data_IF_406867345584
#
_entry.id   IF_406867345584
#
_cell.length_a   1.000
_cell.length_b   1.000
_cell.length_c   1.000
_cell.angle_alpha   90.00
_cell.angle_beta   90.00
_cell.angle_gamma   90.00
#
_symmetry.space_group_name_H-M   'P 1'
#
loop_
_entity.id
_entity.type
_entity.pdbx_description
1 polymer ?
#
# COMPACT_ATOMS: atom_id res chain seq x y z
N UNK A 1 -37.93 2.59 0.79
CA UNK A 1 -36.98 1.93 1.17
C UNK A 1 -35.58 2.75 0.79
N UNK A 2 -35.10 2.62 2.08
CA UNK A 2 -34.04 3.36 2.05
C UNK A 2 -32.25 3.29 1.18
N UNK A 3 -32.36 3.92 0.07
CA UNK A 3 -31.09 3.69 -0.41
C UNK A 3 -30.00 3.97 0.55
N UNK A 4 -29.37 3.51 0.77
CA UNK A 4 -27.60 2.77 1.71
C UNK A 4 -26.87 3.35 0.15
N UNK A 5 -26.86 4.83 0.16
CA UNK A 5 -25.53 5.55 -0.70
C UNK A 5 -23.78 5.27 0.59
N UNK A 6 -23.29 4.45 0.04
CA UNK A 6 -22.04 4.58 0.69
C UNK A 6 -21.71 5.80 0.90
N UNK A 7 -21.20 6.56 1.37
CA UNK A 7 -20.46 7.71 1.76
C UNK A 7 -18.83 7.85 0.84
N UNK A 8 -19.16 7.83 -0.29
CA UNK A 8 -18.05 8.21 -1.04
C UNK A 8 -17.01 9.45 -0.61
N UNK A 9 -16.39 9.47 0.49
CA UNK A 9 -15.83 10.92 0.84
C UNK A 9 -14.71 10.48 -0.41
N UNK A 10 -14.94 10.79 -1.17
CA UNK A 10 -13.76 11.09 -2.08
C UNK A 10 -13.18 12.60 -1.86
N UNK A 11 -11.79 12.25 -0.57
CA UNK A 11 -11.19 12.87 -0.53
C UNK A 11 -9.98 12.87 -1.25
N UNK A 12 -9.37 14.12 -2.49
CA UNK A 12 -7.96 13.30 -3.04
C UNK A 12 -7.27 13.91 -2.28
N UNK A 13 -7.03 13.23 -1.59
CA UNK A 13 -4.69 12.86 -0.87
C UNK A 13 -4.71 11.41 -1.27
N UNK A 14 -5.37 11.00 -2.09
CA UNK A 14 -5.30 9.48 -2.45
C UNK A 14 -3.54 9.53 -3.41
N UNK A 15 -2.50 8.79 -2.44
CA UNK A 15 -1.66 8.27 -3.12
C UNK A 15 -0.93 7.76 -4.10
N UNK A 16 -2.52 6.55 -4.84
CA UNK A 16 -2.18 6.66 -5.94
C UNK A 16 -1.99 7.15 -7.31
N UNK A 17 -3.57 8.20 -6.62
CA UNK A 17 -3.66 9.06 -8.09
C UNK A 17 -2.27 9.99 -7.77
N UNK A 18 -1.57 10.60 -7.02
CA UNK A 18 -0.39 10.82 -7.16
C UNK A 18 1.03 10.19 -7.52
N UNK A 19 0.96 8.76 -7.55
CA UNK A 19 1.51 8.00 -8.38
C UNK A 19 0.99 7.49 -9.83
N UNK A 20 0.06 8.22 -10.12
CA UNK A 20 -0.61 8.04 -11.20
C UNK A 20 -0.88 5.86 -11.82
N UNK A 21 -1.19 5.76 -10.06
CA UNK A 21 -1.42 4.15 -10.47
C UNK A 21 -3.27 4.10 -10.12
N UNK A 22 -3.56 3.56 -11.08
CA UNK A 22 -5.01 3.66 -10.97
C UNK A 22 -6.25 3.07 -9.79
N UNK A 23 -6.98 3.73 -9.55
CA UNK A 23 -7.77 3.34 -8.50
C UNK A 23 -8.83 2.54 -8.48
N UNK A 24 -9.17 2.22 -10.02
CA UNK A 24 -10.15 1.19 -10.01
C UNK A 24 -9.66 -0.11 -10.22
N UNK A 25 -10.74 -1.57 -9.92
CA UNK A 25 -9.85 -2.45 -9.62
C UNK A 25 -9.65 -2.96 -11.16
N UNK A 26 -10.36 -2.68 -12.17
CA UNK A 26 -10.19 -3.40 -13.42
C UNK A 26 -8.76 -2.51 -14.17
N UNK A 27 -8.65 -1.21 -14.34
CA UNK A 27 -7.59 -0.51 -14.40
C UNK A 27 -6.09 -1.03 -13.54
N UNK A 28 -6.69 -1.29 -12.62
CA UNK A 28 -5.19 -2.09 -11.41
C UNK A 28 -4.58 -3.49 -12.47
N UNK A 29 -5.95 -4.00 -12.51
CA UNK A 29 -5.67 -5.21 -13.15
C UNK A 29 -5.49 -5.71 -14.52
N UNK A 30 -5.56 -4.69 -15.55
CA UNK A 30 -4.36 -4.55 -16.37
C UNK A 30 -3.40 -3.88 -15.78
N UNK A 31 -2.56 -2.55 -15.24
CA UNK A 31 -1.55 -2.14 -15.27
C UNK A 31 -0.48 -3.46 -14.32
N UNK A 32 -1.35 -4.11 -13.42
CA UNK A 32 -0.91 -5.19 -12.81
C UNK A 32 -0.31 -5.98 -14.04
N UNK A 33 -1.59 -6.98 -14.44
CA UNK A 33 -0.87 -7.45 -15.95
C UNK A 33 0.48 -7.11 -16.78
N UNK A 34 0.15 -5.88 -17.18
CA UNK A 34 1.59 -5.24 -18.20
C UNK A 34 2.75 -4.97 -17.18
N UNK A 35 2.82 -5.03 -15.91
CA UNK A 35 3.85 -4.63 -15.54
C UNK A 35 4.07 -3.18 -15.00
N UNK A 36 4.08 -2.91 -13.18
CA UNK A 36 4.38 -1.74 -13.19
C UNK A 36 6.17 -1.51 -12.88
N UNK A 37 6.30 0.22 -13.07
CA UNK A 37 7.65 0.56 -12.96
C UNK A 37 8.27 0.12 -11.80
N UNK A 38 9.50 -0.51 -11.89
CA UNK A 38 10.67 -0.52 -10.85
C UNK A 38 10.48 0.69 -9.81
N UNK A 39 10.83 1.87 -10.65
CA UNK A 39 10.55 3.28 -9.74
C UNK A 39 9.17 3.55 -9.06
N UNK A 40 8.12 2.77 -9.10
CA UNK A 40 7.17 3.34 -8.25
C UNK A 40 7.61 3.33 -6.57
N UNK A 41 8.60 2.32 -5.97
CA UNK A 41 8.79 2.15 -5.02
C UNK A 41 9.70 3.12 -4.38
N UNK A 42 10.45 3.95 -5.51
CA UNK A 42 10.86 5.35 -5.11
C UNK A 42 9.76 6.42 -5.10
N UNK A 43 8.66 6.68 -5.67
CA UNK A 43 7.80 7.36 -5.90
C UNK A 43 7.01 7.44 -4.60
N UNK A 44 6.59 6.25 -4.31
CA UNK A 44 6.29 5.63 -2.87
C UNK A 44 7.16 6.77 -1.88
N UNK A 45 8.26 6.23 -1.67
CA UNK A 45 9.20 6.67 -0.52
C UNK A 45 9.33 8.01 -0.69
N UNK A 46 9.65 8.71 -1.54
CA UNK A 46 9.61 10.07 -1.65
C UNK A 46 7.76 11.11 -1.44
N UNK A 47 6.89 10.08 -1.17
CA UNK A 47 5.81 10.11 -0.68
C UNK A 47 5.30 10.35 0.85
N UNK A 48 5.88 9.48 1.47
CA UNK A 48 5.75 9.26 2.48
C UNK A 48 7.44 8.73 3.66
N UNK A 49 7.61 9.19 3.39
CA UNK A 49 9.22 9.52 3.99
C UNK A 49 9.74 7.61 4.72
N UNK A 50 9.27 6.59 4.07
CA UNK A 50 9.96 6.09 4.20
C UNK A 50 11.16 5.29 2.94
N UNK A 51 11.93 4.53 3.22
CA UNK A 51 13.08 4.26 2.44
C UNK A 51 12.86 2.96 1.53
N UNK A 52 13.05 3.01 0.26
CA UNK A 52 13.32 2.06 -1.02
C UNK A 52 12.86 0.75 -0.44
N UNK A 53 14.56 0.72 0.35
CA UNK A 53 14.34 -1.18 1.04
C UNK A 53 13.30 -1.37 1.99
N UNK A 54 13.01 -0.82 2.93
CA UNK A 54 11.53 -0.82 3.80
C UNK A 54 10.41 -1.04 2.58
N UNK A 55 10.19 -0.42 2.07
CA UNK A 55 9.19 -0.47 0.97
C UNK A 55 9.05 -1.82 0.30
N UNK A 56 10.23 -2.16 -0.31
CA UNK A 56 10.56 -3.18 -0.79
C UNK A 56 10.44 -4.56 0.15
N UNK A 57 10.79 -4.52 1.37
CA UNK A 57 10.93 -5.72 2.00
C UNK A 57 8.85 -5.74 2.93
N UNK A 58 8.37 -5.10 2.96
CA UNK A 58 7.10 -4.69 2.97
C UNK A 58 6.25 -5.26 2.09
N UNK A 59 6.48 -4.95 0.81
CA UNK A 59 5.92 -5.93 -0.39
C UNK A 59 6.43 -6.75 -0.19
N UNK A 60 7.75 -7.69 0.28
CA UNK A 60 8.35 -9.09 0.17
C UNK A 60 9.28 -9.46 -0.54
N UNK A 61 9.54 -8.27 -1.83
CA UNK A 61 11.14 -8.25 -2.84
C UNK A 61 11.90 -8.18 -2.03
N UNK A 62 13.17 -8.70 -2.26
CA UNK A 62 14.01 -8.54 -1.87
C UNK A 62 15.04 -7.53 -2.25
N UNK A 63 16.28 -6.92 -1.87
CA UNK A 63 16.91 -6.09 -2.01
C UNK A 63 17.53 -6.60 -3.47
N UNK A 64 18.36 -7.57 -3.69
CA UNK A 64 18.80 -8.07 -5.23
C UNK A 64 17.86 -7.93 -6.53
N UNK A 65 16.35 -8.68 -5.50
CA UNK A 65 15.43 -8.92 -7.02
C UNK A 65 15.32 -7.55 -7.22
N UNK A 66 15.30 -6.36 -6.30
CA UNK A 66 14.77 -5.00 -7.13
C UNK A 66 15.77 -3.90 -7.34
N UNK A 67 17.00 -4.25 -7.00
CA UNK A 67 18.70 -4.16 -7.92
C UNK A 67 18.25 -4.78 -9.04
N UNK A 68 18.13 -6.19 -9.06
CA UNK A 68 18.07 -6.48 -11.05
C UNK A 68 17.28 -6.11 -11.69
N UNK A 69 15.91 -5.55 -11.00
CA UNK A 69 14.69 -4.92 -11.86
C UNK A 69 15.26 -3.32 -12.08
N UNK A 70 15.77 -2.90 -10.74
CA UNK A 70 16.20 -1.44 -11.59
C UNK A 70 17.17 -1.39 -12.41
N UNK A 71 17.43 -2.77 -12.98
CA UNK A 71 19.22 -2.18 -13.73
C UNK A 71 18.54 -2.99 -14.80
N UNK A 72 17.56 -3.86 -15.00
CA UNK A 72 16.99 -4.48 -16.56
C UNK A 72 16.63 -3.11 -17.54
N UNK A 73 16.50 -3.65 -18.70
CA UNK A 73 16.30 -2.81 -19.66
C UNK A 73 14.76 -2.63 -19.63
N UNK A 74 13.89 -3.35 -19.29
CA UNK A 74 12.32 -3.26 -18.86
C UNK A 74 12.50 -2.00 -17.70
N UNK A 75 13.07 -2.34 -17.27
CA UNK A 75 12.91 -1.52 -15.47
C UNK A 75 11.55 -1.98 -15.00
N UNK A 76 10.68 -2.99 -14.85
CA UNK A 76 9.31 -3.56 -14.71
C UNK A 76 9.14 -4.36 -13.48
N UNK A 77 8.76 -4.60 -13.05
CA UNK A 77 8.15 -5.66 -12.12
C UNK A 77 7.40 -6.66 -13.21
N UNK A 78 7.71 -8.35 -12.47
CA UNK A 78 6.98 -9.35 -12.67
C UNK A 78 5.15 -8.94 -12.55
N UNK A 79 3.68 -9.35 -13.01
CA UNK A 79 2.93 -8.94 -12.63
C UNK A 79 2.79 -9.62 -11.35
N UNK A 80 3.20 -10.34 -10.66
CA UNK A 80 3.09 -10.98 -9.28
C UNK A 80 4.01 -10.13 -8.60
N UNK A 81 4.78 -9.27 -8.91
CA UNK A 81 5.68 -8.49 -8.50
C UNK A 81 4.73 -6.97 -8.45
N UNK A 82 4.32 -6.78 -8.82
CA UNK A 82 3.77 -5.65 -9.72
C UNK A 82 2.12 -5.87 -8.74
N UNK A 83 1.15 -6.94 -8.45
CA UNK A 83 0.47 -7.02 -7.71
C UNK A 83 0.76 -6.70 -6.18
N UNK A 84 1.89 -7.03 -5.76
CA UNK A 84 2.54 -7.15 -4.33
C UNK A 84 2.78 -5.61 -3.86
N UNK A 85 3.42 -4.97 -5.17
CA UNK A 85 3.84 -3.18 -5.20
C UNK A 85 2.26 -2.49 -4.77
N UNK A 86 1.79 -3.23 -5.50
CA UNK A 86 0.04 -2.18 -5.78
C UNK A 86 -0.77 -2.32 -4.78
N UNK A 87 -0.64 -3.59 -3.96
CA UNK A 87 -1.30 -3.47 -2.76
C UNK A 87 -0.33 -2.90 -1.64
N UNK A 88 0.79 -2.88 -1.72
CA UNK A 88 1.51 -2.39 -0.66
C UNK A 88 0.98 -0.50 -0.87
N UNK A 89 1.13 -0.30 -1.91
CA UNK A 89 0.55 1.17 -2.74
C UNK A 89 -0.69 1.50 -2.20
N UNK A 90 -1.38 0.69 -2.36
CA UNK A 90 -2.70 0.80 -1.60
C UNK A 90 -2.60 0.97 0.37
N UNK A 91 -2.45 -0.16 1.05
CA UNK A 91 -2.55 -0.33 2.79
C UNK A 91 -1.75 0.75 2.76
N UNK A 92 -0.45 1.93 1.91
CA UNK A 92 0.40 2.96 2.31
C UNK A 92 -0.60 3.93 2.22
N UNK A 93 -1.44 4.02 1.08
CA UNK A 93 -2.62 4.88 1.18
C UNK A 93 -3.76 5.71 1.97
N UNK A 94 -4.24 4.17 2.54
CA UNK A 94 -4.87 3.98 3.30
C UNK A 94 -4.33 4.47 4.65
N UNK A 95 -3.22 3.85 4.79
CA UNK A 95 -2.80 3.93 6.48
C UNK A 95 -2.75 6.10 6.42
N UNK A 96 -1.72 6.27 5.02
CA UNK A 96 -1.57 7.96 5.37
C UNK A 96 -2.90 9.02 5.28
N UNK A 97 -3.92 8.02 5.00
CA UNK A 97 -5.33 8.85 4.93
C UNK A 97 -5.72 8.69 6.67
N UNK A 98 -5.31 7.73 7.06
CA UNK A 98 -5.60 6.99 8.73
C UNK A 98 -5.25 8.30 9.65
N UNK A 99 -3.72 9.08 8.97
CA UNK A 99 -3.15 9.69 9.83
C UNK A 99 -2.99 10.75 9.56
N UNK A 100 -3.91 11.28 8.58
CA UNK A 100 -3.98 12.46 8.15
C UNK A 100 -2.96 13.47 7.09
N UNK A 101 -2.18 12.05 6.54
CA UNK A 101 -0.53 12.99 5.99
C UNK A 101 0.74 12.76 7.05
N UNK A 102 0.06 12.33 8.44
CA UNK A 102 1.35 12.16 9.15
C UNK A 102 2.39 11.18 9.04
N UNK A 103 3.78 11.26 8.41
CA UNK A 103 3.99 10.15 8.00
C UNK A 103 4.58 9.96 9.31
N UNK A 104 5.18 10.44 10.11
CA UNK A 104 5.82 9.83 11.53
C UNK A 104 4.53 9.27 12.29
N UNK A 105 3.52 9.40 12.33
CA UNK A 105 2.23 8.65 13.15
C UNK A 105 2.10 7.57 12.16
N UNK A 106 1.83 7.78 10.58
CA UNK A 106 1.58 6.37 9.93
C UNK A 106 2.95 5.21 9.88
N UNK A 107 4.61 5.88 9.83
CA UNK A 107 5.75 5.34 9.98
C UNK A 107 5.50 4.09 11.29
N UNK A 108 5.31 4.98 12.90
CA UNK A 108 5.29 4.60 13.91
C UNK A 108 4.20 3.36 13.75
N UNK A 109 2.82 3.55 13.22
CA UNK A 109 1.85 2.51 13.18
C UNK A 109 1.62 1.41 12.66
N UNK A 110 2.80 1.29 11.65
CA UNK A 110 3.15 0.16 10.58
C UNK A 110 4.09 -0.10 11.42
N UNK A 111 4.68 -0.39 12.43
CA UNK A 111 6.02 -0.61 13.29
C UNK A 111 5.45 -0.92 14.16
N UNK A 112 4.27 -0.87 14.77
CA UNK A 112 4.11 -1.10 16.09
C UNK A 112 2.44 -2.01 16.24
N UNK A 113 3.01 -3.45 17.10
CA UNK A 113 2.21 -4.14 17.51
C UNK A 113 0.49 -3.93 17.47
N UNK A 114 -0.61 -4.10 16.43
CA UNK A 114 -1.75 -3.76 16.74
C UNK A 114 -3.09 -5.41 17.35
N UNK A 115 -3.43 -4.97 18.54
CA UNK A 115 -4.25 -5.78 18.65
C UNK A 115 -5.43 -6.58 17.75
N UNK A 116 -5.71 -5.81 16.74
CA UNK A 116 -7.06 -6.01 15.72
C UNK A 116 -6.26 -6.96 14.71
N UNK A 117 -4.74 -7.48 14.96
CA UNK A 117 -3.43 -7.51 13.63
C UNK A 117 -3.15 -9.58 14.37
N UNK A 118 -3.57 -9.51 16.14
CA UNK A 118 -3.23 -10.59 16.41
C UNK A 118 -1.90 -9.86 17.69
N UNK A 119 -1.95 -8.81 17.54
CA UNK A 119 -0.31 -8.68 18.02
C UNK A 119 0.48 -8.33 16.86
N UNK A 120 0.22 -8.60 15.88
CA UNK A 120 1.18 -8.74 14.98
C UNK A 120 1.52 -7.21 14.09
N UNK A 121 2.60 -6.58 13.67
CA UNK A 121 3.00 -5.01 13.46
C UNK A 121 2.31 -5.36 12.06
N UNK A 122 1.28 -3.85 11.47
CA UNK A 122 0.85 -4.00 9.82
C UNK A 122 1.82 -4.43 8.91
N UNK A 123 3.31 -3.74 8.78
CA UNK A 123 4.40 -4.35 8.29
C UNK A 123 4.89 -5.54 8.12
N UNK A 124 4.83 -6.03 8.78
CA UNK A 124 5.24 -7.53 8.70
C UNK A 124 4.02 -8.29 7.68
N UNK A 125 2.98 -7.94 7.68
CA UNK A 125 1.62 -8.64 7.22
C UNK A 125 1.41 -8.19 5.45
N UNK A 126 2.43 -6.78 5.27
CA UNK A 126 1.97 -6.93 3.80
C UNK A 126 2.56 -7.51 3.03
N UNK A 127 3.27 -8.78 2.82
CA UNK A 127 4.06 -9.50 1.90
C UNK A 127 3.25 -10.37 1.49
N UNK A 128 2.27 -10.52 1.76
CA UNK A 128 1.17 -11.31 1.42
C UNK A 128 -0.62 -10.61 1.00
N UNK A 129 -1.02 -11.39 0.27
CA UNK A 129 -2.73 -10.47 -0.15
C UNK A 129 -3.41 -10.77 1.40
N UNK A 130 -3.35 -11.66 1.95
CA UNK A 130 -4.35 -12.10 3.13
C UNK A 130 -4.12 -11.08 4.30
N UNK A 131 -2.58 -10.64 4.52
CA UNK A 131 -2.11 -10.22 5.59
C UNK A 131 -2.37 -8.59 5.28
N UNK A 132 -2.30 -8.05 3.75
CA UNK A 132 -2.35 -6.56 3.41
C UNK A 132 -3.97 -6.86 3.34
N UNK A 133 -4.99 -7.03 2.88
CA UNK A 133 -6.51 -7.01 3.36
C UNK A 133 -6.66 -6.84 4.78
N UNK A 134 -6.11 -8.27 5.60
CA UNK A 134 -6.03 -7.74 7.38
C UNK A 134 -6.15 -6.25 7.43
N UNK A 135 -4.86 -5.80 7.39
CA UNK A 135 -4.65 -4.30 7.87
C UNK A 135 -5.44 -3.37 7.06
N UNK A 136 -5.64 -3.12 5.67
CA UNK A 136 -6.98 -2.87 5.44
C UNK A 136 -7.91 -2.69 5.81
N UNK A 137 -8.72 -3.55 6.32
CA UNK A 137 -10.03 -3.81 7.58
C UNK A 137 -9.75 -3.30 8.78
N UNK A 138 -8.20 -3.78 9.18
CA UNK A 138 -8.46 -2.55 10.48
C UNK A 138 -8.00 -1.22 10.48
N UNK A 139 -7.50 -1.19 9.23
CA UNK A 139 -7.73 0.75 8.95
C UNK A 139 -9.00 1.09 8.82
N UNK A 140 -10.17 0.65 8.04
CA UNK A 140 -11.46 0.99 7.85
C UNK A 140 -11.93 0.76 9.17
N UNK A 141 -11.76 -0.05 10.21
CA UNK A 141 -12.44 -0.23 11.58
C UNK A 141 -12.26 1.00 12.42
N UNK A 142 -10.80 1.48 11.79
CA UNK A 142 -10.47 2.71 13.09
C UNK A 142 -10.59 4.05 12.65
N UNK A 143 -10.75 4.16 11.19
CA UNK A 143 -11.33 5.41 10.50
C UNK A 143 -13.14 5.32 11.25
N UNK A 144 -13.89 4.51 11.80
CA UNK A 144 -14.97 4.17 12.00
C UNK A 144 -15.17 4.23 13.42
N UNK A 145 -13.91 4.83 13.94
CA UNK A 145 -14.08 4.58 15.31
C UNK A 145 -14.28 3.26 16.23
N UNK A 146 -14.18 1.88 16.09
CA UNK A 146 -13.90 1.22 16.18
C UNK A 146 -12.47 0.94 16.52
N UNK A 147 -12.72 0.93 17.82
CA UNK A 147 -11.66 -0.03 18.50
C UNK A 147 -11.45 -1.26 19.37
N UNK A 148 -10.59 -1.73 18.75
CA UNK A 148 -10.45 -3.39 18.95
C UNK A 148 -9.07 -3.67 19.41
#
# INVERSE_FOLDING_TARGET
MQLYTPGVRAIPHDLLSILGLPATAIAAHDSINAGLSAGVLRDIAGAVSLDEITLCRMAGIDRNTYSRRLNSAEKRFSPEQSARVYTLARVISAARELFEGDSGRMATWLNKPAKGLGGKKPAELLSTPAGAEAVLTLIGRLEHGVIG
#
